data_IF_215235392335
#
_entry.id   IF_215235392335
#
_cell.length_a   1.000
_cell.length_b   1.000
_cell.length_c   1.000
_cell.angle_alpha   90.00
_cell.angle_beta   90.00
_cell.angle_gamma   90.00
#
_symmetry.space_group_name_H-M   'P 1'
#
loop_
_entity.id
_entity.type
_entity.pdbx_description
1 polymer ?
#
# COMPACT_ATOMS: atom_id res chain seq x y z
N UNK A 14 -20.97 2.74 -0.55
CA UNK A 14 -20.32 3.95 -1.15
C UNK A 14 -18.98 3.70 -1.86
N UNK A 15 -17.89 3.77 -1.12
CA UNK A 15 -16.52 3.71 -1.69
C UNK A 15 -16.15 2.36 -2.29
N UNK A 16 -16.49 1.27 -1.61
CA UNK A 16 -16.14 -0.07 -2.09
C UNK A 16 -16.77 -0.35 -3.43
N UNK A 17 -17.90 0.29 -3.70
CA UNK A 17 -18.61 0.03 -4.94
C UNK A 17 -17.90 0.69 -6.14
N UNK A 18 -16.83 1.43 -5.87
CA UNK A 18 -16.04 2.02 -6.95
C UNK A 18 -15.13 1.00 -7.56
N UNK A 19 -14.91 1.10 -8.86
CA UNK A 19 -13.96 0.21 -9.49
C UNK A 19 -12.57 0.73 -9.25
N UNK A 20 -11.60 -0.15 -9.36
CA UNK A 20 -10.20 0.22 -9.22
C UNK A 20 -9.77 1.34 -10.17
N UNK A 21 -10.16 1.25 -11.44
CA UNK A 21 -9.86 2.33 -12.39
C UNK A 21 -10.51 3.64 -11.91
N UNK A 22 -11.80 3.58 -11.56
CA UNK A 22 -12.53 4.75 -11.04
C UNK A 22 -11.82 5.38 -9.84
N UNK A 23 -11.64 4.59 -8.79
CA UNK A 23 -11.01 5.12 -7.58
C UNK A 23 -9.69 5.80 -7.91
N UNK A 24 -8.89 5.17 -8.75
CA UNK A 24 -7.59 5.74 -9.13
C UNK A 24 -7.76 7.03 -9.87
N UNK A 25 -8.50 7.01 -10.97
CA UNK A 25 -8.74 8.19 -11.77
C UNK A 25 -9.11 9.36 -10.87
N UNK A 26 -9.92 9.10 -9.85
CA UNK A 26 -10.34 10.14 -8.91
C UNK A 26 -9.21 10.69 -8.05
N UNK A 27 -8.33 9.79 -7.60
CA UNK A 27 -7.16 10.21 -6.86
C UNK A 27 -6.29 11.04 -7.79
N UNK A 28 -6.16 10.58 -9.02
CA UNK A 28 -5.33 11.23 -10.04
C UNK A 28 -5.86 12.62 -10.43
N UNK A 29 -7.18 12.76 -10.40
CA UNK A 29 -7.92 13.97 -10.82
C UNK A 29 -7.45 15.25 -10.16
N UNK A 30 -7.72 16.36 -10.82
CA UNK A 30 -7.35 17.65 -10.28
C UNK A 30 -8.37 18.13 -9.23
N UNK A 31 -8.80 17.20 -8.38
CA UNK A 31 -9.72 17.46 -7.30
C UNK A 31 -9.02 17.01 -6.00
N UNK A 32 -9.33 17.60 -4.86
CA UNK A 32 -8.74 17.13 -3.62
C UNK A 32 -9.57 16.06 -2.90
N UNK A 33 -10.63 15.52 -3.52
CA UNK A 33 -11.66 14.72 -2.81
C UNK A 33 -11.05 13.49 -2.21
N UNK A 34 -10.56 12.51 -3.01
CA UNK A 34 -9.83 11.36 -2.43
C UNK A 34 -8.32 11.68 -2.38
N UNK A 35 -7.81 11.90 -1.19
CA UNK A 35 -6.39 12.20 -0.99
C UNK A 35 -5.63 11.03 -0.42
N UNK A 36 -4.41 11.29 0.03
CA UNK A 36 -3.53 10.25 0.55
C UNK A 36 -4.20 9.41 1.60
N UNK A 37 -4.76 10.09 2.61
CA UNK A 37 -5.41 9.44 3.76
C UNK A 37 -6.41 8.43 3.27
N UNK A 38 -7.32 8.86 2.38
CA UNK A 38 -8.28 7.94 1.77
C UNK A 38 -7.58 6.75 1.12
N UNK A 39 -6.57 7.01 0.28
CA UNK A 39 -5.84 5.93 -0.36
C UNK A 39 -5.30 4.96 0.69
N UNK A 40 -4.67 5.52 1.73
CA UNK A 40 -4.21 4.75 2.89
C UNK A 40 -5.24 3.76 3.43
N UNK A 41 -6.43 4.26 3.76
CA UNK A 41 -7.50 3.35 4.13
C UNK A 41 -7.75 2.24 3.13
N UNK A 42 -7.77 2.58 1.85
CA UNK A 42 -8.06 1.58 0.84
C UNK A 42 -6.96 0.55 0.82
N UNK A 43 -5.72 1.04 0.92
CA UNK A 43 -4.60 0.11 1.00
C UNK A 43 -4.75 -0.72 2.25
N UNK A 44 -5.12 -0.09 3.35
CA UNK A 44 -5.22 -0.84 4.59
C UNK A 44 -6.21 -1.98 4.40
N UNK A 45 -7.32 -1.67 3.74
CA UNK A 45 -8.37 -2.64 3.53
C UNK A 45 -7.82 -3.82 2.80
N UNK A 46 -7.03 -3.59 1.76
CA UNK A 46 -6.44 -4.67 1.01
C UNK A 46 -5.46 -5.45 1.86
N UNK A 47 -4.74 -4.76 2.74
CA UNK A 47 -3.82 -5.47 3.64
C UNK A 47 -4.58 -6.42 4.54
N UNK A 48 -5.73 -5.97 5.05
CA UNK A 48 -6.58 -6.81 5.88
C UNK A 48 -7.05 -8.02 5.10
N UNK A 49 -7.34 -7.82 3.82
CA UNK A 49 -7.71 -8.96 2.99
C UNK A 49 -6.61 -10.01 2.89
N UNK A 50 -5.35 -9.61 2.77
CA UNK A 50 -4.30 -10.62 2.79
C UNK A 50 -4.32 -11.37 4.12
N UNK A 51 -4.45 -10.64 5.23
CA UNK A 51 -4.45 -11.30 6.51
C UNK A 51 -5.60 -12.27 6.57
N UNK A 52 -6.76 -11.85 6.05
CA UNK A 52 -7.88 -12.75 5.97
C UNK A 52 -7.57 -13.98 5.12
N UNK A 53 -6.89 -13.79 3.98
CA UNK A 53 -6.55 -14.91 3.12
C UNK A 53 -5.71 -15.93 3.86
N UNK A 54 -4.65 -15.47 4.51
CA UNK A 54 -3.80 -16.36 5.28
C UNK A 54 -4.60 -17.06 6.37
N UNK A 55 -5.51 -16.36 7.03
CA UNK A 55 -6.31 -17.01 8.08
C UNK A 55 -7.23 -18.08 7.51
N UNK A 56 -7.86 -17.78 6.37
CA UNK A 56 -8.68 -18.78 5.68
C UNK A 56 -7.90 -20.00 5.31
N UNK A 57 -6.72 -19.80 4.73
CA UNK A 57 -5.92 -20.92 4.34
C UNK A 57 -5.30 -21.64 5.54
N UNK A 58 -5.62 -21.24 6.75
CA UNK A 58 -5.08 -21.89 7.94
C UNK A 58 -6.15 -22.69 8.66
N UNK A 59 -7.39 -22.24 8.56
CA UNK A 59 -8.47 -23.07 9.08
C UNK A 59 -8.76 -24.18 8.09
N UNK A 60 -9.48 -25.19 8.55
CA UNK A 60 -9.74 -26.42 7.76
C UNK A 60 -8.42 -27.00 7.17
N UNK A 61 -7.35 -26.93 7.97
CA UNK A 61 -6.04 -27.51 7.58
C UNK A 61 -5.43 -28.39 8.66
N UNK A 62 -5.03 -29.60 8.28
CA UNK A 62 -4.49 -30.55 9.24
C UNK A 62 -3.17 -30.00 9.76
N UNK A 63 -2.98 -30.08 11.08
CA UNK A 63 -1.80 -29.56 11.75
C UNK A 63 -2.03 -28.20 12.37
N UNK A 64 -3.09 -27.52 11.93
CA UNK A 64 -3.44 -26.17 12.42
C UNK A 64 -4.83 -26.13 13.08
N UNK A 65 -5.36 -27.32 13.38
CA UNK A 65 -6.71 -27.44 13.97
C UNK A 65 -6.84 -26.87 15.39
N UNK A 66 -5.76 -26.86 16.16
CA UNK A 66 -5.80 -26.28 17.50
C UNK A 66 -5.60 -24.77 17.54
N UNK A 67 -5.53 -24.14 16.36
CA UNK A 67 -5.54 -22.67 16.26
C UNK A 67 -6.72 -22.21 15.39
N UNK A 68 -7.61 -23.14 15.05
CA UNK A 68 -8.77 -22.82 14.24
C UNK A 68 -9.75 -21.82 14.86
N UNK A 69 -10.15 -22.01 16.12
CA UNK A 69 -10.89 -20.96 16.81
C UNK A 69 -10.26 -19.61 16.54
N UNK A 70 -8.95 -19.51 16.75
CA UNK A 70 -8.22 -18.27 16.52
C UNK A 70 -8.29 -17.75 15.08
N UNK A 71 -8.31 -18.67 14.11
CA UNK A 71 -8.34 -18.31 12.69
C UNK A 71 -9.71 -17.79 12.26
N UNK A 72 -10.77 -18.46 12.66
CA UNK A 72 -12.10 -17.96 12.34
C UNK A 72 -12.35 -16.60 12.97
N UNK A 73 -11.75 -16.39 14.13
CA UNK A 73 -11.82 -15.13 14.85
C UNK A 73 -11.19 -14.00 14.03
N UNK A 74 -10.08 -14.30 13.36
CA UNK A 74 -9.36 -13.32 12.57
C UNK A 74 -10.12 -13.01 11.31
N UNK A 75 -10.52 -14.05 10.59
CA UNK A 75 -11.37 -13.88 9.42
C UNK A 75 -12.48 -12.85 9.72
N UNK A 76 -13.21 -13.08 10.80
CA UNK A 76 -14.31 -12.20 11.20
C UNK A 76 -13.82 -10.77 11.47
N UNK A 77 -12.69 -10.65 12.16
CA UNK A 77 -12.11 -9.32 12.45
C UNK A 77 -11.64 -8.58 11.19
N UNK A 78 -11.07 -9.33 10.25
CA UNK A 78 -10.58 -8.72 9.03
C UNK A 78 -11.75 -8.33 8.14
N UNK A 79 -12.86 -9.03 8.30
CA UNK A 79 -14.06 -8.67 7.58
C UNK A 79 -14.56 -7.33 8.08
N UNK A 80 -14.56 -7.18 9.41
CA UNK A 80 -15.12 -6.00 10.06
C UNK A 80 -14.16 -4.82 9.88
N UNK A 81 -12.86 -5.11 9.80
CA UNK A 81 -11.87 -4.03 9.62
C UNK A 81 -11.99 -3.39 8.24
N UNK A 82 -12.23 -4.19 7.21
CA UNK A 82 -12.46 -3.63 5.91
C UNK A 82 -13.65 -2.68 5.94
N UNK A 83 -14.78 -3.11 6.52
CA UNK A 83 -15.95 -2.22 6.61
C UNK A 83 -15.58 -0.91 7.30
N UNK A 84 -14.77 -0.97 8.35
CA UNK A 84 -14.37 0.25 9.04
C UNK A 84 -13.54 1.14 8.14
N UNK A 85 -12.59 0.52 7.44
CA UNK A 85 -11.63 1.23 6.62
C UNK A 85 -12.31 1.86 5.42
N UNK A 86 -13.19 1.10 4.80
CA UNK A 86 -13.98 1.70 3.72
C UNK A 86 -14.82 2.86 4.23
N UNK A 87 -15.30 2.78 5.46
CA UNK A 87 -16.06 3.88 5.96
C UNK A 87 -15.13 5.05 6.17
N UNK A 88 -13.92 4.76 6.68
CA UNK A 88 -12.99 5.85 7.01
C UNK A 88 -12.46 6.59 5.78
N UNK A 89 -12.46 5.92 4.64
CA UNK A 89 -12.10 6.58 3.41
C UNK A 89 -13.16 7.61 3.11
N UNK A 90 -14.44 7.22 3.18
CA UNK A 90 -15.58 8.13 2.97
C UNK A 90 -15.45 9.33 3.89
N UNK A 91 -15.25 9.07 5.19
CA UNK A 91 -15.10 10.13 6.17
C UNK A 91 -14.00 11.08 5.78
N UNK A 92 -12.84 10.56 5.37
CA UNK A 92 -11.69 11.40 5.03
C UNK A 92 -12.07 12.43 3.98
N UNK A 93 -12.88 12.03 3.01
CA UNK A 93 -13.29 12.93 1.95
C UNK A 93 -14.32 13.89 2.44
N UNK A 94 -15.22 13.40 3.26
CA UNK A 94 -16.19 14.27 3.89
C UNK A 94 -15.50 15.25 4.82
N UNK A 95 -14.55 14.77 5.60
CA UNK A 95 -13.88 15.62 6.57
C UNK A 95 -13.17 16.76 5.87
N UNK A 96 -12.58 16.46 4.72
CA UNK A 96 -11.85 17.47 3.94
C UNK A 96 -12.77 18.52 3.40
N UNK A 97 -13.94 18.11 2.90
CA UNK A 97 -14.93 19.05 2.40
C UNK A 97 -15.34 20.00 3.49
N UNK A 98 -15.73 19.44 4.63
CA UNK A 98 -16.13 20.21 5.78
C UNK A 98 -15.07 21.24 6.26
N UNK A 99 -13.81 20.83 6.36
CA UNK A 99 -12.71 21.77 6.69
C UNK A 99 -12.56 22.88 5.63
N UNK A 100 -12.41 22.50 4.36
CA UNK A 100 -12.29 23.47 3.27
C UNK A 100 -13.49 24.39 3.27
N UNK A 101 -14.70 23.82 3.45
CA UNK A 101 -15.94 24.62 3.51
C UNK A 101 -16.12 25.27 4.88
N UNK A 102 -15.02 25.68 5.50
CA UNK A 102 -15.03 26.36 6.78
C UNK A 102 -13.80 27.27 6.94
N UNK A 103 -12.82 27.12 6.02
CA UNK A 103 -11.63 28.00 5.93
C UNK A 103 -12.07 29.47 5.86
N UNK A 104 -13.28 29.68 5.33
CA UNK A 104 -13.83 31.01 5.15
C UNK A 104 -14.93 31.37 6.19
N UNK A 105 -15.36 30.38 6.99
CA UNK A 105 -16.29 30.66 8.10
C UNK A 105 -15.55 30.86 9.44
N UNK A 106 -16.30 30.96 10.55
CA UNK A 106 -15.72 31.28 11.88
C UNK A 106 -14.60 30.33 12.34
N UNK A 107 -13.75 30.82 13.26
CA UNK A 107 -12.70 30.01 13.90
C UNK A 107 -13.27 28.99 14.88
N UNK A 108 -14.54 29.17 15.28
CA UNK A 108 -15.24 28.16 16.07
C UNK A 108 -15.48 26.91 15.23
N UNK A 109 -16.28 27.06 14.18
CA UNK A 109 -16.59 25.97 13.26
C UNK A 109 -15.34 25.27 12.65
N UNK A 110 -14.32 26.05 12.24
CA UNK A 110 -13.10 25.52 11.59
C UNK A 110 -12.32 24.63 12.54
N UNK A 111 -11.98 25.17 13.72
CA UNK A 111 -11.25 24.44 14.72
C UNK A 111 -11.89 23.09 15.00
N UNK A 112 -13.21 23.09 15.10
CA UNK A 112 -13.93 21.85 15.33
C UNK A 112 -13.86 20.89 14.13
N UNK A 113 -13.90 21.44 12.92
CA UNK A 113 -13.85 20.61 11.73
C UNK A 113 -12.48 20.00 11.64
N UNK A 114 -11.47 20.83 11.87
CA UNK A 114 -10.10 20.38 11.91
C UNK A 114 -9.91 19.18 12.86
N UNK A 115 -10.58 19.20 14.01
CA UNK A 115 -10.49 18.11 14.99
C UNK A 115 -11.05 16.84 14.42
N UNK A 116 -12.26 16.94 13.87
CA UNK A 116 -12.90 15.77 13.29
C UNK A 116 -12.01 15.22 12.21
N UNK A 117 -11.52 16.09 11.34
CA UNK A 117 -10.66 15.66 10.24
C UNK A 117 -9.42 14.91 10.73
N UNK A 118 -8.78 15.44 11.76
CA UNK A 118 -7.61 14.81 12.29
C UNK A 118 -7.94 13.42 12.86
N UNK A 119 -9.17 13.21 13.30
CA UNK A 119 -9.55 11.95 13.95
C UNK A 119 -9.62 10.84 12.94
N UNK A 120 -9.90 11.19 11.69
CA UNK A 120 -10.12 10.17 10.70
C UNK A 120 -8.87 9.31 10.51
N UNK A 121 -7.72 9.89 10.13
CA UNK A 121 -6.51 9.07 9.96
C UNK A 121 -6.11 8.41 11.27
N UNK A 122 -6.31 9.11 12.39
CA UNK A 122 -6.10 8.50 13.70
C UNK A 122 -6.84 7.18 13.78
N UNK A 123 -8.11 7.19 13.39
CA UNK A 123 -8.91 5.97 13.42
C UNK A 123 -8.35 4.92 12.49
N UNK A 124 -7.95 5.32 11.29
CA UNK A 124 -7.33 4.39 10.37
C UNK A 124 -6.15 3.72 11.03
N UNK A 125 -5.33 4.50 11.70
CA UNK A 125 -4.17 3.96 12.41
C UNK A 125 -4.56 2.93 13.46
N UNK A 126 -5.66 3.17 14.15
CA UNK A 126 -6.06 2.22 15.16
C UNK A 126 -6.36 0.90 14.50
N UNK A 127 -7.11 0.93 13.40
CA UNK A 127 -7.34 -0.31 12.67
C UNK A 127 -6.01 -0.95 12.27
N UNK A 128 -5.07 -0.14 11.81
CA UNK A 128 -3.75 -0.69 11.51
C UNK A 128 -3.10 -1.34 12.71
N UNK A 129 -3.17 -0.70 13.88
CA UNK A 129 -2.71 -1.38 15.08
C UNK A 129 -3.36 -2.77 15.22
N UNK A 130 -4.67 -2.87 14.98
CA UNK A 130 -5.31 -4.17 15.06
C UNK A 130 -4.75 -5.11 14.03
N UNK A 131 -4.58 -4.62 12.80
CA UNK A 131 -4.09 -5.48 11.73
C UNK A 131 -2.73 -5.99 12.10
N UNK A 132 -1.88 -5.12 12.63
CA UNK A 132 -0.53 -5.52 12.97
C UNK A 132 -0.56 -6.66 13.95
N UNK A 133 -1.33 -6.54 15.03
CA UNK A 133 -1.41 -7.59 16.04
C UNK A 133 -1.86 -8.92 15.44
N UNK A 134 -2.74 -8.88 14.46
CA UNK A 134 -3.19 -10.12 13.84
C UNK A 134 -2.11 -10.71 12.95
N UNK A 135 -1.36 -9.84 12.28
CA UNK A 135 -0.27 -10.28 11.43
C UNK A 135 0.75 -10.91 12.31
N UNK A 136 0.93 -10.40 13.52
CA UNK A 136 1.86 -11.11 14.41
C UNK A 136 1.36 -12.53 14.75
N UNK A 137 0.08 -12.65 15.05
CA UNK A 137 -0.48 -13.98 15.30
C UNK A 137 -0.35 -14.84 14.06
N UNK A 138 -0.63 -14.28 12.89
CA UNK A 138 -0.51 -15.07 11.67
C UNK A 138 0.95 -15.51 11.36
N UNK A 139 1.90 -14.61 11.53
CA UNK A 139 3.30 -14.97 11.37
C UNK A 139 3.62 -16.19 12.19
N UNK A 140 3.04 -16.29 13.38
CA UNK A 140 3.50 -17.31 14.32
C UNK A 140 2.72 -18.61 14.20
N UNK A 141 1.40 -18.51 14.08
CA UNK A 141 0.50 -19.65 14.12
C UNK A 141 -0.20 -19.92 12.81
N UNK A 142 -0.05 -19.04 11.84
CA UNK A 142 -0.72 -19.20 10.56
C UNK A 142 0.00 -20.17 9.66
N UNK A 143 -0.63 -20.44 8.52
CA UNK A 143 -0.15 -21.40 7.53
C UNK A 143 1.22 -21.03 6.93
N UNK A 144 2.22 -21.86 7.21
CA UNK A 144 3.61 -21.57 6.82
C UNK A 144 3.85 -21.23 5.31
N UNK A 145 3.03 -21.80 4.42
CA UNK A 145 3.19 -21.56 3.00
C UNK A 145 2.56 -20.27 2.52
N UNK A 146 2.12 -19.43 3.44
CA UNK A 146 1.55 -18.16 3.01
C UNK A 146 2.26 -17.07 3.76
N UNK A 147 3.42 -17.41 4.31
CA UNK A 147 4.19 -16.43 5.03
C UNK A 147 4.39 -15.21 4.14
N UNK A 148 4.73 -15.42 2.87
CA UNK A 148 4.89 -14.31 1.94
C UNK A 148 3.70 -13.35 2.03
N UNK A 149 2.48 -13.88 2.00
CA UNK A 149 1.32 -13.02 2.04
C UNK A 149 1.19 -12.27 3.36
N UNK A 150 1.54 -12.91 4.45
CA UNK A 150 1.59 -12.22 5.71
C UNK A 150 2.58 -11.07 5.68
N UNK A 151 3.78 -11.35 5.18
CA UNK A 151 4.84 -10.35 5.13
C UNK A 151 4.37 -9.20 4.29
N UNK A 152 3.79 -9.52 3.15
CA UNK A 152 3.31 -8.51 2.26
C UNK A 152 2.35 -7.65 3.02
N UNK A 153 1.48 -8.28 3.79
CA UNK A 153 0.49 -7.52 4.52
C UNK A 153 1.15 -6.66 5.59
N UNK A 154 2.22 -7.15 6.20
CA UNK A 154 2.93 -6.33 7.18
C UNK A 154 3.55 -5.11 6.53
N UNK A 155 4.16 -5.32 5.38
CA UNK A 155 4.74 -4.17 4.72
C UNK A 155 3.66 -3.11 4.38
N UNK A 156 2.52 -3.54 3.84
CA UNK A 156 1.48 -2.58 3.51
C UNK A 156 0.94 -1.92 4.78
N UNK A 157 0.65 -2.74 5.78
CA UNK A 157 0.23 -2.25 7.07
C UNK A 157 1.12 -1.07 7.55
N UNK A 158 2.41 -1.35 7.66
CA UNK A 158 3.35 -0.33 8.05
C UNK A 158 3.26 0.95 7.19
N UNK A 159 3.18 0.80 5.88
CA UNK A 159 3.09 2.00 5.03
C UNK A 159 1.82 2.80 5.34
N UNK A 160 0.71 2.09 5.52
CA UNK A 160 -0.54 2.76 5.75
C UNK A 160 -0.33 3.56 7.03
N UNK A 161 0.27 2.94 8.03
CA UNK A 161 0.52 3.68 9.21
C UNK A 161 1.32 4.93 8.87
N UNK A 162 2.37 4.79 8.09
CA UNK A 162 3.13 5.99 7.75
C UNK A 162 2.27 7.00 7.06
N UNK A 163 1.44 6.58 6.10
CA UNK A 163 0.60 7.50 5.33
C UNK A 163 -0.24 8.29 6.32
N UNK A 164 -0.97 7.57 7.15
CA UNK A 164 -1.92 8.20 8.02
C UNK A 164 -1.29 9.08 9.09
N UNK A 165 -0.11 8.71 9.56
CA UNK A 165 0.60 9.55 10.53
C UNK A 165 0.82 10.91 9.91
N UNK A 166 1.33 10.94 8.68
CA UNK A 166 1.48 12.24 8.04
C UNK A 166 0.13 13.00 8.00
N UNK A 167 -0.95 12.29 7.68
CA UNK A 167 -2.23 12.96 7.61
C UNK A 167 -2.74 13.43 8.97
N UNK A 168 -2.52 12.63 10.01
CA UNK A 168 -2.76 13.12 11.36
C UNK A 168 -1.99 14.40 11.67
N UNK A 169 -0.67 14.41 11.40
CA UNK A 169 0.09 15.61 11.73
C UNK A 169 -0.23 16.84 10.90
N UNK A 170 -0.48 16.69 9.60
CA UNK A 170 -0.84 17.88 8.82
C UNK A 170 -2.06 18.55 9.43
N UNK A 171 -3.00 17.76 9.94
CA UNK A 171 -4.16 18.35 10.57
C UNK A 171 -3.93 18.97 11.93
N UNK A 172 -3.25 18.23 12.80
CA UNK A 172 -2.93 18.76 14.11
C UNK A 172 -2.33 20.15 14.12
N UNK A 173 -1.39 20.40 13.20
CA UNK A 173 -0.63 21.66 13.20
C UNK A 173 -1.52 22.89 13.01
N UNK A 174 -2.72 22.66 12.48
CA UNK A 174 -3.69 23.75 12.34
C UNK A 174 -4.61 23.98 13.56
N UNK A 175 -4.61 23.05 14.50
CA UNK A 175 -5.51 23.08 15.66
C UNK A 175 -4.88 23.81 16.84
N UNK A 176 -5.57 24.82 17.32
CA UNK A 176 -5.02 25.74 18.33
C UNK A 176 -5.20 25.20 19.74
N UNK A 177 -6.20 24.36 19.95
CA UNK A 177 -6.43 23.70 21.23
C UNK A 177 -5.23 22.84 21.62
N UNK A 178 -4.35 23.34 22.49
CA UNK A 178 -3.14 22.60 22.85
C UNK A 178 -3.42 21.20 23.40
N UNK A 179 -4.33 21.05 24.36
CA UNK A 179 -4.53 19.75 25.01
C UNK A 179 -4.97 18.72 23.97
N UNK A 180 -5.93 19.05 23.11
CA UNK A 180 -6.31 18.13 22.02
C UNK A 180 -5.12 17.64 21.20
N UNK A 181 -4.23 18.55 20.83
CA UNK A 181 -2.97 18.21 20.18
C UNK A 181 -2.14 17.29 21.08
N UNK A 182 -1.83 17.70 22.32
CA UNK A 182 -0.94 16.86 23.14
C UNK A 182 -1.48 15.45 23.26
N UNK A 183 -2.81 15.33 23.43
CA UNK A 183 -3.48 14.04 23.48
C UNK A 183 -3.29 13.21 22.21
N UNK A 184 -3.75 13.76 21.10
CA UNK A 184 -3.68 13.02 19.87
C UNK A 184 -2.25 12.58 19.60
N UNK A 185 -1.29 13.48 19.86
CA UNK A 185 0.09 13.17 19.63
C UNK A 185 0.49 12.00 20.48
N UNK A 186 0.03 12.02 21.72
CA UNK A 186 0.28 10.93 22.63
C UNK A 186 -0.22 9.57 22.12
N UNK A 187 -1.50 9.53 21.75
CA UNK A 187 -2.10 8.35 21.15
C UNK A 187 -1.31 7.90 19.95
N UNK A 188 -1.04 8.83 19.05
CA UNK A 188 -0.23 8.52 17.89
C UNK A 188 1.07 7.80 18.30
N UNK A 189 1.70 8.27 19.36
CA UNK A 189 3.01 7.78 19.78
C UNK A 189 2.93 6.30 20.15
N UNK A 190 1.87 5.98 20.88
CA UNK A 190 1.56 4.65 21.34
C UNK A 190 1.17 3.71 20.22
N UNK A 191 0.27 4.15 19.35
CA UNK A 191 -0.11 3.30 18.26
C UNK A 191 1.15 3.02 17.45
N UNK A 192 1.96 4.03 17.27
CA UNK A 192 3.17 3.85 16.53
C UNK A 192 4.00 2.70 17.12
N UNK A 193 4.16 2.73 18.44
CA UNK A 193 5.07 1.78 19.08
C UNK A 193 4.53 0.38 18.92
N UNK A 194 3.21 0.23 19.08
CA UNK A 194 2.57 -1.08 18.96
C UNK A 194 2.76 -1.59 17.57
N UNK A 195 2.45 -0.74 16.59
CA UNK A 195 2.59 -1.08 15.20
C UNK A 195 4.05 -1.37 14.79
N UNK A 196 5.00 -0.50 15.13
CA UNK A 196 6.41 -0.79 14.86
C UNK A 196 6.83 -2.12 15.42
N UNK A 197 6.46 -2.36 16.69
CA UNK A 197 6.87 -3.55 17.39
C UNK A 197 6.40 -4.78 16.66
N UNK A 198 5.07 -4.90 16.50
CA UNK A 198 4.53 -6.01 15.73
C UNK A 198 5.23 -6.15 14.38
N UNK A 199 5.38 -5.03 13.69
CA UNK A 199 5.96 -5.03 12.38
C UNK A 199 7.34 -5.66 12.34
N UNK A 200 8.21 -5.17 13.21
CA UNK A 200 9.56 -5.65 13.31
C UNK A 200 9.57 -7.15 13.68
N UNK A 201 8.81 -7.53 14.70
CA UNK A 201 8.68 -8.95 15.05
C UNK A 201 8.24 -9.76 13.83
N UNK A 202 7.19 -9.33 13.14
CA UNK A 202 6.73 -10.09 12.00
C UNK A 202 7.85 -10.24 10.97
N UNK A 203 8.40 -9.11 10.50
CA UNK A 203 9.63 -9.18 9.71
C UNK A 203 10.73 -10.14 10.26
N UNK A 204 11.08 -10.04 11.53
CA UNK A 204 12.15 -10.86 12.08
C UNK A 204 11.77 -12.33 11.97
N UNK A 205 10.60 -12.69 12.49
CA UNK A 205 10.03 -14.03 12.33
C UNK A 205 9.96 -14.56 10.89
N UNK A 206 9.61 -13.70 9.94
CA UNK A 206 9.36 -14.20 8.60
C UNK A 206 10.44 -13.93 7.57
N UNK A 207 11.50 -13.20 7.91
CA UNK A 207 12.45 -12.80 6.85
C UNK A 207 13.04 -14.00 6.08
N UNK A 208 13.17 -15.14 6.75
CA UNK A 208 13.82 -16.29 6.17
C UNK A 208 13.09 -16.96 5.02
N UNK A 209 11.84 -16.64 4.82
CA UNK A 209 11.08 -17.36 3.82
C UNK A 209 11.58 -16.99 2.46
N UNK A 210 12.33 -15.91 2.42
CA UNK A 210 12.81 -15.33 1.17
C UNK A 210 13.91 -16.21 0.53
N UNK A 211 14.47 -17.13 1.31
CA UNK A 211 15.55 -18.01 0.83
C UNK A 211 15.36 -19.48 1.24
N UNK A 212 14.54 -19.74 2.24
CA UNK A 212 14.37 -21.11 2.68
C UNK A 212 13.13 -21.79 2.12
N UNK A 213 13.36 -22.79 1.27
CA UNK A 213 12.30 -23.72 0.83
C UNK A 213 12.39 -25.09 1.56
N UNK B 14 -9.91 -5.70 -17.61
CA UNK B 14 -9.96 -6.83 -16.64
C UNK B 14 -9.97 -6.42 -15.15
N UNK B 15 -8.79 -6.28 -14.54
CA UNK B 15 -8.66 -6.06 -13.10
C UNK B 15 -9.25 -4.73 -12.65
N UNK B 16 -8.98 -3.65 -13.38
CA UNK B 16 -9.41 -2.32 -12.95
C UNK B 16 -10.91 -2.20 -12.88
N UNK B 17 -11.58 -3.00 -13.68
CA UNK B 17 -13.02 -2.97 -13.71
C UNK B 17 -13.64 -3.59 -12.43
N UNK B 18 -12.83 -4.22 -11.56
CA UNK B 18 -13.33 -4.78 -10.31
C UNK B 18 -13.56 -3.66 -9.34
N UNK B 19 -14.55 -3.81 -8.46
CA UNK B 19 -14.79 -2.81 -7.40
C UNK B 19 -13.85 -3.07 -6.23
N UNK B 20 -13.62 -2.06 -5.41
CA UNK B 20 -12.75 -2.22 -4.24
C UNK B 20 -13.19 -3.37 -3.32
N UNK B 21 -14.50 -3.50 -3.13
CA UNK B 21 -15.04 -4.57 -2.30
C UNK B 21 -14.74 -5.92 -2.92
N UNK B 22 -15.06 -6.03 -4.21
CA UNK B 22 -14.76 -7.22 -5.00
C UNK B 22 -13.30 -7.61 -4.84
N UNK B 23 -12.39 -6.71 -5.27
CA UNK B 23 -10.96 -7.05 -5.28
C UNK B 23 -10.54 -7.52 -3.92
N UNK B 24 -10.97 -6.81 -2.89
CA UNK B 24 -10.65 -7.24 -1.54
C UNK B 24 -11.18 -8.63 -1.26
N UNK B 25 -12.50 -8.80 -1.36
CA UNK B 25 -13.13 -10.09 -1.09
C UNK B 25 -12.35 -11.23 -1.70
N UNK B 26 -11.85 -11.03 -2.92
CA UNK B 26 -11.06 -12.04 -3.63
C UNK B 26 -9.70 -12.33 -3.04
N UNK B 27 -9.05 -11.28 -2.56
CA UNK B 27 -7.80 -11.44 -1.85
C UNK B 27 -8.13 -12.26 -0.59
N UNK B 28 -9.19 -11.85 0.11
CA UNK B 28 -9.55 -12.43 1.39
C UNK B 28 -9.95 -13.90 1.27
N UNK B 29 -10.45 -14.25 0.09
CA UNK B 29 -11.05 -15.54 -0.22
C UNK B 29 -10.09 -16.69 -0.10
N UNK B 30 -10.64 -17.89 0.14
CA UNK B 30 -9.84 -19.10 0.32
C UNK B 30 -9.32 -19.61 -1.02
N UNK B 31 -8.95 -18.68 -1.90
CA UNK B 31 -8.33 -18.97 -3.20
C UNK B 31 -6.96 -18.28 -3.27
N UNK B 32 -6.01 -18.82 -4.04
CA UNK B 32 -4.70 -18.18 -4.14
C UNK B 32 -4.58 -17.26 -5.34
N UNK B 33 -5.70 -16.97 -6.03
CA UNK B 33 -5.66 -16.23 -7.31
C UNK B 33 -5.05 -14.83 -7.21
N UNK B 34 -5.67 -13.87 -6.47
CA UNK B 34 -5.00 -12.58 -6.22
C UNK B 34 -4.24 -12.63 -4.90
N UNK B 35 -2.91 -12.72 -5.00
CA UNK B 35 -2.02 -12.81 -3.85
C UNK B 35 -1.38 -11.48 -3.57
N UNK B 36 -0.36 -11.48 -2.68
CA UNK B 36 0.34 -10.27 -2.30
C UNK B 36 0.82 -9.51 -3.51
N UNK B 37 1.53 -10.21 -4.40
CA UNK B 37 2.07 -9.62 -5.63
C UNK B 37 1.05 -8.78 -6.34
N UNK B 38 -0.11 -9.38 -6.62
CA UNK B 38 -1.23 -8.64 -7.25
C UNK B 38 -1.68 -7.41 -6.42
N UNK B 39 -1.91 -7.60 -5.12
CA UNK B 39 -2.17 -6.46 -4.27
C UNK B 39 -1.12 -5.36 -4.50
N UNK B 40 0.15 -5.74 -4.39
CA UNK B 40 1.27 -4.81 -4.54
C UNK B 40 1.08 -3.93 -5.74
N UNK B 41 0.84 -4.55 -6.90
CA UNK B 41 0.55 -3.79 -8.13
C UNK B 41 -0.60 -2.85 -7.99
N UNK B 42 -1.69 -3.32 -7.42
CA UNK B 42 -2.82 -2.42 -7.25
C UNK B 42 -2.41 -1.26 -6.37
N UNK B 43 -1.73 -1.55 -5.25
CA UNK B 43 -1.26 -0.50 -4.41
C UNK B 43 -0.34 0.42 -5.21
N UNK B 44 0.60 -0.12 -5.95
CA UNK B 44 1.49 0.72 -6.73
C UNK B 44 0.71 1.67 -7.63
N UNK B 45 -0.35 1.14 -8.24
CA UNK B 45 -1.18 1.93 -9.13
C UNK B 45 -1.75 3.12 -8.41
N UNK B 46 -2.23 2.91 -7.19
CA UNK B 46 -2.79 4.01 -6.40
C UNK B 46 -1.71 5.01 -6.06
N UNK B 47 -0.51 4.52 -5.78
CA UNK B 47 0.59 5.40 -5.49
C UNK B 47 0.92 6.23 -6.70
N UNK B 48 0.93 5.62 -7.88
CA UNK B 48 1.10 6.40 -9.10
C UNK B 48 0.05 7.49 -9.22
N UNK B 49 -1.20 7.17 -8.84
CA UNK B 49 -2.26 8.17 -8.89
C UNK B 49 -1.98 9.34 -7.96
N UNK B 50 -1.43 9.10 -6.78
CA UNK B 50 -1.07 10.28 -5.99
C UNK B 50 -0.07 11.15 -6.78
N UNK B 51 0.92 10.50 -7.39
CA UNK B 51 1.96 11.25 -8.02
C UNK B 51 1.35 12.10 -9.12
N UNK B 52 0.45 11.47 -9.89
CA UNK B 52 -0.33 12.18 -10.87
C UNK B 52 -1.07 13.36 -10.24
N UNK B 53 -1.73 13.15 -9.11
CA UNK B 53 -2.50 14.24 -8.49
C UNK B 53 -1.61 15.42 -8.24
N UNK B 54 -0.49 15.18 -7.58
CA UNK B 54 0.44 16.25 -7.32
C UNK B 54 0.90 16.95 -8.62
N UNK B 55 1.18 16.17 -9.66
CA UNK B 55 1.60 16.77 -10.90
C UNK B 55 0.49 17.64 -11.45
N UNK B 56 -0.74 17.14 -11.45
CA UNK B 56 -1.86 17.94 -11.94
C UNK B 56 -2.00 19.21 -11.18
N UNK B 57 -1.88 19.12 -9.87
CA UNK B 57 -1.99 20.32 -9.06
C UNK B 57 -0.79 21.24 -9.16
N UNK B 58 0.17 20.91 -10.02
CA UNK B 58 1.33 21.78 -10.25
C UNK B 58 1.30 22.43 -11.62
N UNK B 59 0.72 21.75 -12.59
CA UNK B 59 0.52 22.42 -13.85
C UNK B 59 -0.59 23.41 -13.68
N UNK B 60 -0.70 24.33 -14.65
CA UNK B 60 -1.71 25.42 -14.66
C UNK B 60 -1.67 26.19 -13.34
N UNK B 61 -0.46 26.38 -12.79
CA UNK B 61 -0.27 27.10 -11.52
C UNK B 61 0.85 28.14 -11.61
N UNK B 62 0.55 29.36 -11.15
CA UNK B 62 1.45 30.49 -11.26
C UNK B 62 2.61 30.22 -10.31
N UNK B 63 3.81 30.45 -10.80
CA UNK B 63 5.01 30.17 -10.02
C UNK B 63 5.70 28.89 -10.43
N UNK B 64 4.95 28.00 -11.07
CA UNK B 64 5.41 26.66 -11.43
C UNK B 64 5.34 26.43 -12.95
N UNK B 65 5.20 27.53 -13.68
CA UNK B 65 5.01 27.44 -15.13
C UNK B 65 6.26 26.95 -15.84
N UNK B 66 7.42 27.18 -15.26
CA UNK B 66 8.64 26.72 -15.92
C UNK B 66 8.98 25.27 -15.61
N UNK B 67 8.07 24.56 -14.93
CA UNK B 67 8.21 23.12 -14.78
C UNK B 67 6.97 22.41 -15.33
N UNK B 68 6.14 23.17 -16.02
CA UNK B 68 4.95 22.61 -16.58
C UNK B 68 5.19 21.51 -17.61
N UNK B 69 6.05 21.74 -18.62
CA UNK B 69 6.44 20.65 -19.50
C UNK B 69 6.74 19.38 -18.70
N UNK B 70 7.46 19.52 -17.60
CA UNK B 70 7.83 18.37 -16.79
C UNK B 70 6.63 17.76 -16.09
N UNK B 71 5.68 18.59 -15.70
CA UNK B 71 4.52 18.11 -14.98
C UNK B 71 3.60 17.36 -15.91
N UNK B 72 3.40 17.85 -17.14
CA UNK B 72 2.50 17.17 -18.05
C UNK B 72 3.07 15.84 -18.42
N UNK B 73 4.41 15.77 -18.38
CA UNK B 73 5.18 14.58 -18.76
C UNK B 73 4.97 13.50 -17.71
N UNK B 74 4.88 13.92 -16.45
CA UNK B 74 4.62 13.00 -15.37
C UNK B 74 3.20 12.49 -15.37
N UNK B 75 2.23 13.40 -15.48
CA UNK B 75 0.85 12.99 -15.68
C UNK B 75 0.75 11.88 -16.72
N UNK B 76 1.31 12.10 -17.90
CA UNK B 76 1.29 11.08 -18.95
C UNK B 76 1.92 9.76 -18.48
N UNK B 77 3.06 9.85 -17.81
CA UNK B 77 3.81 8.65 -17.37
C UNK B 77 3.05 7.90 -16.31
N UNK B 78 2.48 8.62 -15.34
CA UNK B 78 1.69 8.02 -14.30
C UNK B 78 0.45 7.37 -14.85
N UNK B 79 -0.09 7.92 -15.95
CA UNK B 79 -1.26 7.33 -16.56
C UNK B 79 -0.90 5.97 -17.13
N UNK B 80 0.25 5.93 -17.80
CA UNK B 80 0.72 4.73 -18.48
C UNK B 80 1.23 3.70 -17.47
N UNK B 81 1.78 4.19 -16.35
CA UNK B 81 2.21 3.30 -15.29
C UNK B 81 1.01 2.50 -14.77
N UNK B 82 -0.08 3.17 -14.54
CA UNK B 82 -1.24 2.48 -14.03
C UNK B 82 -1.67 1.37 -14.99
N UNK B 83 -1.68 1.65 -16.29
CA UNK B 83 -2.05 0.59 -17.20
C UNK B 83 -1.09 -0.59 -17.06
N UNK B 84 0.21 -0.30 -16.89
CA UNK B 84 1.19 -1.38 -16.76
C UNK B 84 0.91 -2.17 -15.50
N UNK B 85 0.67 -1.45 -14.41
CA UNK B 85 0.49 -2.11 -13.13
C UNK B 85 -0.76 -2.99 -13.14
N UNK B 86 -1.83 -2.48 -13.70
CA UNK B 86 -3.05 -3.25 -13.73
C UNK B 86 -2.84 -4.47 -14.62
N UNK B 87 -1.97 -4.35 -15.60
CA UNK B 87 -1.68 -5.52 -16.38
C UNK B 87 -0.88 -6.49 -15.56
N UNK B 88 0.12 -5.99 -14.88
CA UNK B 88 0.96 -6.86 -14.09
C UNK B 88 0.18 -7.57 -13.00
N UNK B 89 -0.91 -6.97 -12.54
CA UNK B 89 -1.71 -7.64 -11.53
C UNK B 89 -2.28 -8.92 -12.14
N UNK B 90 -2.83 -8.79 -13.37
CA UNK B 90 -3.46 -9.91 -14.12
C UNK B 90 -2.39 -10.96 -14.33
N UNK B 91 -1.24 -10.55 -14.86
CA UNK B 91 -0.17 -11.50 -15.08
C UNK B 91 0.12 -12.30 -13.80
N UNK B 92 0.27 -11.62 -12.67
CA UNK B 92 0.64 -12.28 -11.43
C UNK B 92 -0.28 -13.46 -11.14
N UNK B 93 -1.57 -13.27 -11.36
CA UNK B 93 -2.54 -14.33 -11.10
C UNK B 93 -2.41 -15.41 -12.13
N UNK B 94 -2.16 -15.01 -13.37
CA UNK B 94 -1.99 -15.95 -14.46
C UNK B 94 -0.69 -16.72 -14.28
N UNK B 95 0.36 -16.01 -13.86
CA UNK B 95 1.66 -16.63 -13.64
C UNK B 95 1.63 -17.63 -12.50
N UNK B 96 0.86 -17.36 -11.46
CA UNK B 96 0.63 -18.31 -10.37
C UNK B 96 -0.15 -19.55 -10.79
N UNK B 97 -1.21 -19.38 -11.59
CA UNK B 97 -1.98 -20.51 -12.10
C UNK B 97 -1.05 -21.42 -12.87
N UNK B 98 -0.30 -20.83 -13.80
CA UNK B 98 0.59 -21.56 -14.70
C UNK B 98 1.62 -22.36 -13.91
N UNK B 99 2.14 -21.79 -12.85
CA UNK B 99 3.11 -22.46 -11.97
C UNK B 99 2.48 -23.62 -11.21
N UNK B 100 1.38 -23.36 -10.50
CA UNK B 100 0.63 -24.43 -9.84
C UNK B 100 0.21 -25.57 -10.76
N UNK B 101 -0.37 -25.22 -11.90
CA UNK B 101 -0.76 -26.19 -12.92
C UNK B 101 0.48 -26.73 -13.64
N UNK B 102 1.60 -26.85 -12.93
CA UNK B 102 2.87 -27.33 -13.50
C UNK B 102 3.72 -27.96 -12.46
N UNK B 103 3.29 -27.83 -11.21
CA UNK B 103 3.90 -28.55 -10.09
C UNK B 103 3.95 -30.04 -10.39
N UNK B 104 2.95 -30.51 -11.13
CA UNK B 104 2.79 -31.91 -11.38
C UNK B 104 3.17 -32.29 -12.80
N UNK B 105 3.55 -31.31 -13.62
CA UNK B 105 4.10 -31.62 -14.94
C UNK B 105 5.64 -31.62 -14.94
N UNK B 106 6.24 -31.79 -16.11
CA UNK B 106 7.70 -31.89 -16.27
C UNK B 106 8.48 -30.74 -15.59
N UNK B 107 9.73 -31.02 -15.25
CA UNK B 107 10.64 -29.99 -14.74
C UNK B 107 11.05 -29.02 -15.82
N UNK B 108 10.88 -29.36 -17.08
CA UNK B 108 11.05 -28.39 -18.16
C UNK B 108 10.00 -27.28 -17.99
N UNK B 109 8.73 -27.67 -18.17
CA UNK B 109 7.58 -26.76 -18.11
C UNK B 109 7.57 -25.91 -16.81
N UNK B 110 7.82 -26.56 -15.67
CA UNK B 110 7.81 -25.91 -14.35
C UNK B 110 8.88 -24.86 -14.22
N UNK B 111 10.12 -25.23 -14.47
CA UNK B 111 11.21 -24.26 -14.43
C UNK B 111 10.94 -23.01 -15.27
N UNK B 112 10.44 -23.21 -16.49
CA UNK B 112 10.09 -22.09 -17.34
C UNK B 112 8.94 -21.24 -16.72
N UNK B 113 7.96 -21.91 -16.10
CA UNK B 113 6.83 -21.21 -15.50
C UNK B 113 7.30 -20.40 -14.33
N UNK B 114 8.19 -20.99 -13.54
CA UNK B 114 8.81 -20.26 -12.44
C UNK B 114 9.55 -18.98 -12.85
N UNK B 115 10.21 -19.01 -14.01
CA UNK B 115 10.94 -17.85 -14.48
C UNK B 115 9.94 -16.77 -14.82
N UNK B 116 8.96 -17.10 -15.66
CA UNK B 116 7.92 -16.14 -16.02
C UNK B 116 7.31 -15.55 -14.76
N UNK B 117 6.93 -16.41 -13.83
CA UNK B 117 6.34 -15.94 -12.61
C UNK B 117 7.25 -14.97 -11.88
N UNK B 118 8.54 -15.27 -11.80
CA UNK B 118 9.44 -14.36 -11.09
C UNK B 118 9.61 -13.00 -11.81
N UNK B 119 9.36 -12.99 -13.14
CA UNK B 119 9.49 -11.74 -13.91
C UNK B 119 8.39 -10.75 -13.61
N UNK B 120 7.26 -11.25 -13.11
CA UNK B 120 6.12 -10.37 -12.94
C UNK B 120 6.38 -9.34 -11.88
N UNK B 121 6.70 -9.75 -10.64
CA UNK B 121 6.98 -8.75 -9.63
C UNK B 121 8.23 -7.94 -10.02
N UNK B 122 9.17 -8.57 -10.71
CA UNK B 122 10.35 -7.86 -11.16
C UNK B 122 9.93 -6.66 -12.01
N UNK B 123 8.95 -6.90 -12.86
CA UNK B 123 8.42 -5.85 -13.67
C UNK B 123 7.67 -4.80 -12.88
N UNK B 124 6.82 -5.21 -11.94
CA UNK B 124 6.23 -4.26 -11.01
C UNK B 124 7.30 -3.42 -10.30
N UNK B 125 8.41 -4.05 -9.92
CA UNK B 125 9.47 -3.27 -9.29
C UNK B 125 10.01 -2.19 -10.23
N UNK B 126 10.13 -2.51 -11.49
CA UNK B 126 10.71 -1.53 -12.38
C UNK B 126 9.76 -0.34 -12.49
N UNK B 127 8.45 -0.61 -12.51
CA UNK B 127 7.50 0.49 -12.47
C UNK B 127 7.70 1.34 -11.21
N UNK B 128 7.85 0.70 -10.05
CA UNK B 128 8.13 1.40 -8.81
C UNK B 128 9.36 2.27 -8.94
N UNK B 129 10.42 1.73 -9.59
CA UNK B 129 11.63 2.51 -9.79
C UNK B 129 11.25 3.79 -10.55
N UNK B 130 10.36 3.68 -11.53
CA UNK B 130 9.97 4.87 -12.27
C UNK B 130 9.20 5.82 -11.40
N UNK B 131 8.27 5.26 -10.62
CA UNK B 131 7.49 6.04 -9.71
C UNK B 131 8.44 6.77 -8.78
N UNK B 132 9.43 6.07 -8.22
CA UNK B 132 10.30 6.72 -7.24
C UNK B 132 10.98 7.92 -7.84
N UNK B 133 11.50 7.74 -9.05
CA UNK B 133 12.20 8.82 -9.73
C UNK B 133 11.28 10.02 -9.93
N UNK B 134 10.00 9.79 -10.23
CA UNK B 134 9.06 10.90 -10.40
C UNK B 134 8.73 11.57 -9.07
N UNK B 135 8.62 10.74 -8.04
CA UNK B 135 8.39 11.28 -6.73
C UNK B 135 9.57 12.16 -6.33
N UNK B 136 10.77 11.85 -6.82
CA UNK B 136 11.88 12.71 -6.47
C UNK B 136 11.71 14.00 -7.17
N UNK B 137 11.29 13.95 -8.42
CA UNK B 137 11.05 15.19 -9.14
C UNK B 137 9.92 15.99 -8.49
N UNK B 138 8.86 15.33 -8.06
CA UNK B 138 7.75 16.06 -7.46
C UNK B 138 8.14 16.64 -6.10
N UNK B 139 8.92 15.91 -5.33
CA UNK B 139 9.29 16.46 -4.04
C UNK B 139 10.05 17.76 -4.24
N UNK B 140 10.78 17.89 -5.36
CA UNK B 140 11.62 19.04 -5.55
C UNK B 140 10.93 20.18 -6.24
N UNK B 141 10.24 19.86 -7.33
CA UNK B 141 9.67 20.84 -8.23
C UNK B 141 8.16 20.92 -8.15
N UNK B 142 7.54 19.96 -7.48
CA UNK B 142 6.08 19.89 -7.40
C UNK B 142 5.48 20.88 -6.41
N UNK B 143 4.17 21.00 -6.46
CA UNK B 143 3.40 21.95 -5.67
C UNK B 143 3.54 21.76 -4.16
N UNK B 144 4.20 22.70 -3.50
CA UNK B 144 4.53 22.61 -2.08
C UNK B 144 3.37 22.22 -1.15
N UNK B 145 2.15 22.66 -1.43
CA UNK B 145 1.03 22.26 -0.55
C UNK B 145 0.48 20.84 -0.77
N UNK B 146 1.20 20.00 -1.50
CA UNK B 146 0.74 18.66 -1.74
C UNK B 146 1.87 17.72 -1.40
N UNK B 147 2.82 18.27 -0.67
CA UNK B 147 3.93 17.48 -0.23
C UNK B 147 3.44 16.23 0.48
N UNK B 148 2.44 16.40 1.35
CA UNK B 148 1.90 15.26 2.09
C UNK B 148 1.55 14.13 1.13
N UNK B 149 0.90 14.46 0.03
CA UNK B 149 0.51 13.43 -0.94
C UNK B 149 1.71 12.81 -1.61
N UNK B 150 2.71 13.63 -1.92
CA UNK B 150 3.95 13.09 -2.43
C UNK B 150 4.55 12.12 -1.43
N UNK B 151 4.58 12.50 -0.16
CA UNK B 151 5.21 11.64 0.83
C UNK B 151 4.41 10.38 0.98
N UNK B 152 3.09 10.51 1.05
CA UNK B 152 2.28 9.33 1.14
C UNK B 152 2.63 8.44 -0.01
N UNK B 153 2.77 8.98 -1.22
CA UNK B 153 3.00 8.09 -2.35
C UNK B 153 4.33 7.38 -2.15
N UNK B 154 5.32 8.06 -1.57
CA UNK B 154 6.64 7.48 -1.51
C UNK B 154 6.60 6.30 -0.57
N UNK B 155 5.97 6.49 0.57
CA UNK B 155 5.84 5.42 1.52
C UNK B 155 5.14 4.24 0.84
N UNK B 156 4.07 4.46 0.06
CA UNK B 156 3.43 3.32 -0.62
C UNK B 156 4.38 2.70 -1.61
N UNK B 157 5.02 3.53 -2.42
CA UNK B 157 6.01 3.07 -3.41
C UNK B 157 7.00 2.14 -2.75
N UNK B 158 7.58 2.60 -1.65
CA UNK B 158 8.55 1.80 -0.95
C UNK B 158 8.00 0.47 -0.51
N UNK B 159 6.78 0.47 0.03
CA UNK B 159 6.16 -0.77 0.48
C UNK B 159 5.95 -1.69 -0.68
N UNK B 160 5.53 -1.14 -1.82
CA UNK B 160 5.22 -2.03 -2.91
C UNK B 160 6.50 -2.71 -3.34
N UNK B 161 7.57 -1.93 -3.42
CA UNK B 161 8.83 -2.56 -3.66
C UNK B 161 9.10 -3.68 -2.64
N UNK B 162 8.85 -3.43 -1.36
CA UNK B 162 9.13 -4.50 -0.41
C UNK B 162 8.25 -5.69 -0.70
N UNK B 163 6.96 -5.45 -0.94
CA UNK B 163 6.03 -6.55 -1.30
C UNK B 163 6.57 -7.36 -2.48
N UNK B 164 6.93 -6.69 -3.55
CA UNK B 164 7.33 -7.37 -4.72
C UNK B 164 8.64 -8.06 -4.59
N UNK B 165 9.60 -7.47 -3.85
CA UNK B 165 10.89 -8.14 -3.64
C UNK B 165 10.66 -9.50 -3.05
N UNK B 166 9.86 -9.57 -1.99
CA UNK B 166 9.52 -10.85 -1.41
C UNK B 166 9.02 -11.76 -2.52
N UNK B 167 8.05 -11.32 -3.30
CA UNK B 167 7.53 -12.21 -4.32
C UNK B 167 8.58 -12.57 -5.38
N UNK B 168 9.49 -11.66 -5.72
CA UNK B 168 10.54 -12.10 -6.61
C UNK B 168 11.39 -13.24 -6.00
N UNK B 169 11.81 -13.08 -4.75
CA UNK B 169 12.67 -14.08 -4.16
C UNK B 169 11.95 -15.41 -3.93
N UNK B 170 10.67 -15.40 -3.54
CA UNK B 170 10.00 -16.69 -3.31
C UNK B 170 10.01 -17.51 -4.56
N UNK B 171 9.97 -16.86 -5.71
CA UNK B 171 10.05 -17.62 -6.93
C UNK B 171 11.46 -18.01 -7.26
N UNK B 172 12.40 -17.07 -7.22
CA UNK B 172 13.79 -17.42 -7.55
C UNK B 172 14.24 -18.69 -6.87
N UNK B 173 14.01 -18.78 -5.56
CA UNK B 173 14.54 -19.88 -4.79
C UNK B 173 14.21 -21.27 -5.34
N UNK B 174 13.16 -21.35 -6.14
CA UNK B 174 12.72 -22.59 -6.77
C UNK B 174 13.39 -22.84 -8.13
N UNK B 175 14.04 -21.82 -8.68
CA UNK B 175 14.64 -21.86 -10.03
C UNK B 175 16.09 -22.40 -10.02
N UNK B 176 16.31 -23.49 -10.75
CA UNK B 176 17.56 -24.23 -10.66
C UNK B 176 18.64 -23.62 -11.54
N UNK B 177 18.20 -22.89 -12.56
CA UNK B 177 19.12 -22.21 -13.47
C UNK B 177 19.89 -21.13 -12.72
N UNK B 178 21.15 -21.39 -12.41
CA UNK B 178 21.91 -20.43 -11.60
C UNK B 178 22.07 -19.05 -12.27
N UNK B 179 22.43 -19.01 -13.54
CA UNK B 179 22.71 -17.70 -14.11
C UNK B 179 21.46 -16.86 -14.08
N UNK B 180 20.31 -17.42 -14.47
CA UNK B 180 19.03 -16.69 -14.34
C UNK B 180 18.90 -16.11 -12.94
N UNK B 181 19.14 -16.91 -11.91
CA UNK B 181 19.07 -16.39 -10.54
C UNK B 181 20.07 -15.27 -10.27
N UNK B 182 21.33 -15.46 -10.62
CA UNK B 182 22.31 -14.40 -10.29
C UNK B 182 21.99 -13.08 -11.02
N UNK B 183 21.50 -13.15 -12.25
CA UNK B 183 21.05 -12.00 -12.99
C UNK B 183 19.90 -11.28 -12.31
N UNK B 184 18.83 -12.02 -12.04
CA UNK B 184 17.64 -11.44 -11.49
C UNK B 184 18.03 -10.75 -10.20
N UNK B 185 18.84 -11.43 -9.40
CA UNK B 185 19.21 -10.92 -8.07
C UNK B 185 19.94 -9.62 -8.21
N UNK B 186 20.78 -9.58 -9.24
CA UNK B 186 21.57 -8.42 -9.60
C UNK B 186 20.71 -7.24 -9.98
N UNK B 187 19.78 -7.44 -10.92
CA UNK B 187 18.82 -6.43 -11.30
C UNK B 187 18.12 -5.93 -10.05
N UNK B 188 17.59 -6.89 -9.28
CA UNK B 188 16.81 -6.59 -8.10
C UNK B 188 17.58 -5.65 -7.19
N UNK B 189 18.88 -5.87 -7.04
CA UNK B 189 19.62 -5.04 -6.13
C UNK B 189 19.76 -3.61 -6.63
N UNK B 190 19.89 -3.45 -7.95
CA UNK B 190 19.98 -2.15 -8.58
C UNK B 190 18.70 -1.37 -8.44
N UNK B 191 17.59 -2.05 -8.69
CA UNK B 191 16.32 -1.39 -8.61
C UNK B 191 16.09 -0.99 -7.18
N UNK B 192 16.44 -1.89 -6.25
CA UNK B 192 16.33 -1.60 -4.85
C UNK B 192 17.07 -0.32 -4.54
N UNK B 193 18.33 -0.25 -4.98
CA UNK B 193 19.18 0.90 -4.63
C UNK B 193 18.61 2.20 -5.22
N UNK B 194 18.10 2.16 -6.45
CA UNK B 194 17.58 3.35 -7.06
C UNK B 194 16.32 3.80 -6.32
N UNK B 195 15.48 2.83 -5.97
CA UNK B 195 14.28 3.10 -5.22
C UNK B 195 14.62 3.62 -3.84
N UNK B 196 15.48 2.93 -3.09
CA UNK B 196 15.90 3.42 -1.77
C UNK B 196 16.37 4.87 -1.82
N UNK B 197 17.24 5.17 -2.80
CA UNK B 197 17.89 6.46 -2.89
C UNK B 197 16.90 7.57 -3.09
N UNK B 198 16.04 7.39 -4.09
CA UNK B 198 14.97 8.32 -4.31
C UNK B 198 14.13 8.45 -3.03
N UNK B 199 13.76 7.31 -2.46
CA UNK B 199 12.91 7.28 -1.30
C UNK B 199 13.47 8.15 -0.21
N UNK B 200 14.71 7.85 0.18
CA UNK B 200 15.39 8.55 1.28
C UNK B 200 15.44 10.05 0.97
N UNK B 201 15.92 10.40 -0.22
CA UNK B 201 15.88 11.78 -0.72
C UNK B 201 14.48 12.43 -0.65
N UNK B 202 13.45 11.74 -1.12
CA UNK B 202 12.11 12.30 -1.00
C UNK B 202 11.77 12.54 0.47
N UNK B 203 11.89 11.52 1.32
CA UNK B 203 11.73 11.72 2.75
C UNK B 203 12.53 12.94 3.26
N UNK B 204 13.84 12.97 2.96
CA UNK B 204 14.72 13.98 3.55
C UNK B 204 14.20 15.37 3.19
N UNK B 205 13.87 15.54 1.92
CA UNK B 205 13.37 16.78 1.39
C UNK B 205 12.04 17.15 1.98
N UNK B 206 11.22 16.17 2.31
CA UNK B 206 9.83 16.50 2.65
C UNK B 206 9.43 16.29 4.10
N UNK B 207 10.24 15.58 4.88
CA UNK B 207 9.90 15.33 6.28
C UNK B 207 9.42 16.57 7.07
N UNK B 208 9.94 17.77 6.74
CA UNK B 208 9.64 19.04 7.44
C UNK B 208 8.23 19.61 7.32
N UNK B 209 7.46 19.13 6.36
CA UNK B 209 6.08 19.55 6.20
C UNK B 209 5.20 19.06 7.34
N UNK B 210 5.71 18.09 8.08
CA UNK B 210 4.99 17.48 9.19
C UNK B 210 4.86 18.38 10.43
N UNK B 211 5.64 19.46 10.47
CA UNK B 211 5.48 20.50 11.51
C UNK B 211 5.45 21.90 10.92
#
# INVERSE_FOLDING_TARGET
>A
XGSDKIHHHHHHXEVERLSLKEFCDMVAERKPTPGGGAVGSVVGAMACALAEMVANFTRKKKGYEDVEPEMERIVEAMEEARLKLFDLAKKDMEAFEKVMKAYKSSEGELQNALKEAASVPMDVIRVMKDLAHELEKLAEFGNKNLASDTLNAADLCHAVFQVEKVNVLINLKEISDETFRKNMLEELEEQEAQIEGCYQRVKKMLEGIVWSSK
>B
XGSDKIHHHHHHXEVERLSLKEFCDMVAERKPTPGGGAVGSVVGAMACALAEMVANFTRKKKGYEDVEPEMERIVEAMEEARLKLFDLAKKDMEAFEKVMKAYKSSEGELQNALKEAASVPMDVIRVMKDLAHELEKLAEFGNKNLASDTLNAADLCHAVFQVEKVNVLINLKEISDETFRKNMLEELEEQEAQIEGCYQRVKKMLEGIVWSSK
#
